data_IF_269042120167
#
_entry.id   IF_269042120167
#
_cell.length_a   1.000
_cell.length_b   1.000
_cell.length_c   1.000
_cell.angle_alpha   90.00
_cell.angle_beta   90.00
_cell.angle_gamma   90.00
#
_symmetry.space_group_name_H-M   'P 1'
#
loop_
_entity.id
_entity.type
_entity.pdbx_description
1 polymer ?
#
# COMPACT_ATOMS: atom_id res chain seq x y z
N UNK A 1 19.01 -8.47 18.39
CA UNK A 1 18.06 -9.30 17.74
C UNK A 1 16.52 -9.31 18.50
N UNK A 2 16.75 -10.33 19.54
CA UNK A 2 15.07 -10.19 20.48
C UNK A 2 14.19 -8.92 20.69
N UNK A 3 14.77 -7.61 20.69
CA UNK A 3 13.53 -6.83 21.02
C UNK A 3 13.44 -6.00 19.18
N UNK A 4 14.15 -5.94 18.78
CA UNK A 4 13.59 -6.21 17.21
C UNK A 4 12.58 -7.13 17.05
N UNK A 5 13.24 -8.00 16.73
CA UNK A 5 12.23 -9.77 16.76
C UNK A 5 10.60 -9.42 17.34
N UNK A 6 10.79 -9.14 18.84
CA UNK A 6 9.61 -8.63 19.14
C UNK A 6 8.65 -7.61 19.12
N UNK A 7 9.63 -6.63 18.36
CA UNK A 7 8.66 -5.53 17.89
C UNK A 7 8.09 -5.97 16.52
N UNK A 8 8.79 -6.58 15.62
CA UNK A 8 8.35 -6.68 14.16
C UNK A 8 7.16 -7.82 14.31
N UNK A 9 7.31 -8.61 15.35
CA UNK A 9 5.69 -9.47 16.15
C UNK A 9 4.97 -8.89 16.02
N UNK A 10 4.94 -7.41 17.22
CA UNK A 10 4.22 -6.73 17.82
C UNK A 10 3.44 -6.07 16.27
N UNK A 11 4.23 -5.70 15.07
CA UNK A 11 4.11 -4.75 14.17
C UNK A 11 2.92 -5.68 13.55
N UNK A 12 3.30 -7.13 12.94
CA UNK A 12 2.39 -8.06 12.29
C UNK A 12 1.03 -7.75 13.04
N UNK A 13 1.19 -8.19 14.40
CA UNK A 13 -0.33 -8.39 15.05
C UNK A 13 -0.74 -6.46 14.74
N UNK A 14 -0.33 -5.65 15.19
CA UNK A 14 -0.91 -4.47 14.83
C UNK A 14 -1.66 -4.58 13.11
N UNK A 15 -1.05 -4.81 12.45
CA UNK A 15 -1.44 -5.00 10.93
C UNK A 15 -2.55 -5.33 10.52
N UNK A 16 -2.45 -6.96 11.55
CA UNK A 16 -4.00 -7.67 11.44
C UNK A 16 -4.89 -7.08 11.89
N UNK A 17 -4.99 -6.24 13.38
CA UNK A 17 -5.70 -5.98 14.31
C UNK A 17 -6.71 -4.65 12.98
N UNK A 18 -5.59 -3.62 12.41
CA UNK A 18 -5.86 -2.42 11.99
C UNK A 18 -6.84 -3.22 10.57
N UNK A 19 -5.99 -3.93 9.59
CA UNK A 19 -7.32 -4.43 8.29
C UNK A 19 -8.75 -5.08 8.79
N UNK A 20 -8.70 -5.56 10.19
CA UNK A 20 -9.99 -6.18 11.08
C UNK A 20 -10.58 -5.12 11.20
N UNK A 21 -10.16 -4.33 11.94
CA UNK A 21 -10.88 -2.83 12.28
C UNK A 21 -11.46 -2.10 10.84
N UNK A 22 -10.85 -2.01 9.77
CA UNK A 22 -10.98 -1.59 8.41
C UNK A 22 -12.41 -2.34 7.61
N UNK A 23 -11.82 -3.47 7.77
CA UNK A 23 -12.55 -4.37 7.12
C UNK A 23 -14.15 -4.72 7.87
N UNK A 24 -14.15 -4.77 9.43
CA UNK A 24 -15.67 -4.43 10.26
C UNK A 24 -15.91 -3.05 9.65
N UNK A 25 -15.53 -1.99 9.95
CA UNK A 25 -15.81 -0.76 9.46
C UNK A 25 -16.38 -1.04 8.46
N UNK A 26 -16.39 -1.54 7.24
CA UNK A 26 -16.80 -1.02 6.24
C UNK A 26 -18.22 -2.22 5.57
N UNK A 27 -18.08 -3.55 6.75
CA UNK A 27 -18.96 -4.35 6.71
C UNK A 27 -20.57 -3.77 7.04
N UNK A 28 -20.60 -2.53 7.57
CA UNK A 28 -21.89 -2.45 7.92
C UNK A 28 -22.54 -1.06 6.99
N UNK A 29 -21.70 -1.02 5.63
CA UNK A 29 -22.05 -0.28 4.65
C UNK A 29 -20.76 0.73 4.69
N UNK A 30 -20.19 0.24 4.14
CA UNK A 30 -19.12 0.93 3.57
C UNK A 30 -18.87 2.03 2.13
N UNK A 31 -17.92 2.92 2.14
CA UNK A 31 -18.17 4.21 0.70
C UNK A 31 -18.14 3.79 -0.36
N UNK A 32 -19.31 5.00 -1.29
CA UNK A 32 -19.65 4.56 -2.22
C UNK A 32 -18.13 4.60 -3.48
N UNK A 33 -18.40 4.20 -4.36
CA UNK A 33 -17.83 4.18 -5.37
C UNK A 33 -17.45 5.21 -5.74
N UNK A 34 -17.17 6.40 -6.50
CA UNK A 34 -16.96 7.61 -6.99
C UNK A 34 -17.18 6.83 -8.83
N UNK A 35 -17.94 7.85 -9.04
CA UNK A 35 -17.96 8.19 -11.05
C UNK A 35 -16.44 7.52 -11.78
N UNK A 36 -15.62 8.33 -11.17
CA UNK A 36 -14.31 8.00 -11.93
C UNK A 36 -13.67 7.07 -11.64
N UNK A 37 -13.87 6.02 -10.41
CA UNK A 37 -13.13 4.93 -9.78
C UNK A 37 -12.49 5.49 -8.39
N UNK A 38 -12.61 4.67 -7.59
CA UNK A 38 -11.83 5.06 -6.15
C UNK A 38 -12.67 5.67 -4.87
N UNK A 39 -12.44 6.36 -3.96
CA UNK A 39 -13.08 6.72 -2.89
C UNK A 39 -12.99 8.45 -2.61
N UNK A 40 -13.88 8.70 -1.76
CA UNK A 40 -13.95 10.22 -1.81
C UNK A 40 -12.63 10.67 -0.56
N UNK A 41 -12.56 11.73 -1.10
CA UNK A 41 -11.54 12.61 0.48
C UNK A 41 -12.20 12.19 1.47
N UNK A 42 -13.18 12.92 1.50
CA UNK A 42 -14.22 12.85 2.61
C UNK A 42 -14.22 11.34 3.35
N UNK A 43 -14.59 10.22 2.47
CA UNK A 43 -14.83 9.05 2.41
C UNK A 43 -13.40 8.48 2.90
N UNK A 44 -12.18 8.62 2.37
CA UNK A 44 -10.67 8.44 3.16
C UNK A 44 -10.43 9.43 4.34
N UNK A 45 -10.93 10.05 4.56
CA UNK A 45 -10.87 10.97 6.20
C UNK A 45 -11.68 10.28 6.79
N UNK A 46 -12.95 9.92 6.52
CA UNK A 46 -13.83 9.59 7.72
C UNK A 46 -12.98 7.69 8.02
N UNK A 47 -12.56 7.04 7.39
CA UNK A 47 -11.45 6.00 7.78
C UNK A 47 -10.13 6.18 8.03
N UNK A 48 -9.95 7.42 7.88
CA UNK A 48 -8.34 7.68 8.90
C UNK A 48 -8.92 7.96 10.52
N UNK A 49 -9.76 8.66 10.51
CA UNK A 49 -9.94 9.11 12.04
C UNK A 49 -10.93 7.93 12.35
N UNK A 50 -11.59 7.00 11.58
CA UNK A 50 -12.21 5.83 12.21
C UNK A 50 -10.96 4.71 12.56
N UNK A 51 -9.69 4.62 11.92
CA UNK A 51 -8.41 3.86 12.71
C UNK A 51 -7.36 4.40 12.87
N UNK A 52 -8.01 5.71 13.84
CA UNK A 52 -6.74 6.96 14.30
C UNK A 52 -5.34 6.70 13.76
N UNK A 53 -5.47 6.95 12.62
CA UNK A 53 -4.12 7.18 11.63
C UNK A 53 -4.28 8.43 10.58
N UNK A 54 -3.13 8.73 10.51
CA UNK A 54 -3.26 10.18 9.62
C UNK A 54 -3.64 9.28 7.94
N UNK A 55 -4.28 10.43 7.30
CA UNK A 55 -4.41 10.37 5.70
C UNK A 55 -4.13 9.32 4.89
N UNK A 56 -2.48 9.60 4.84
CA UNK A 56 -1.45 8.37 3.98
C UNK A 56 -1.74 7.22 4.27
N UNK A 57 -1.54 7.13 5.98
CA UNK A 57 -1.56 5.67 6.40
C UNK A 57 -3.33 4.66 6.13
N UNK A 58 -4.10 5.82 6.21
CA UNK A 58 -5.29 4.66 5.98
C UNK A 58 -5.38 4.71 4.88
N UNK A 59 -4.95 5.07 3.35
CA UNK A 59 -4.67 4.93 1.96
C UNK A 59 -4.31 3.77 1.87
N UNK A 60 -2.79 3.74 2.81
CA UNK A 60 -2.15 2.33 2.68
C UNK A 60 -2.74 1.15 3.13
N UNK A 61 -3.31 1.22 4.28
CA UNK A 61 -4.36 -0.11 4.73
C UNK A 61 -5.55 0.08 3.35
N UNK A 62 -5.85 0.50 3.45
CA UNK A 62 -7.42 0.49 2.37
C UNK A 62 -6.86 -0.58 1.18
N UNK A 63 -5.86 -0.01 0.57
CA UNK A 63 -5.41 -0.48 -1.14
C UNK A 63 -4.48 -1.81 -0.38
N UNK A 64 -3.84 -2.22 0.79
CA UNK A 64 -3.55 -3.23 1.28
C UNK A 64 -4.36 -4.41 1.28
N UNK A 65 -5.69 -4.10 1.90
CA UNK A 65 -6.60 -4.84 1.86
C UNK A 65 -7.13 -5.52 0.35
N UNK A 66 -7.47 -3.90 -0.33
CA UNK A 66 -7.93 -3.87 -1.93
C UNK A 66 -6.61 -5.50 -2.75
N UNK A 67 -5.70 -4.93 -2.20
CA UNK A 67 -4.48 -5.76 -2.94
C UNK A 67 -5.03 -7.11 -2.62
N UNK A 68 -5.12 -7.36 -1.45
CA UNK A 68 -5.14 -8.53 -1.14
C UNK A 68 -6.16 -9.55 -1.20
N UNK A 69 -7.05 -8.72 -1.48
CA UNK A 69 -8.51 -9.15 -2.46
C UNK A 69 -9.41 -9.46 -1.46
N UNK A 70 -9.65 -8.94 -0.30
CA UNK A 70 -10.06 -8.63 1.45
C UNK A 70 -11.00 -7.49 0.81
N UNK A 71 -10.85 -6.79 -0.01
CA UNK A 71 -11.75 -5.69 0.14
C UNK A 71 -12.34 -5.98 -1.59
N UNK A 72 -12.91 -5.47 -2.01
CA UNK A 72 -13.77 -5.27 -3.71
C UNK A 72 -15.16 -4.40 -3.51
N UNK A 73 -15.09 -3.49 -4.68
CA UNK A 73 -16.78 -3.03 -4.31
C UNK A 73 -17.35 -3.95 -5.09
N UNK A 74 -19.03 -3.89 -4.90
CA UNK A 74 -20.00 -4.88 -4.84
C UNK A 74 -20.49 -5.19 -6.20
N UNK A 75 -20.71 -4.18 -6.98
CA UNK A 75 -20.96 -4.03 -8.08
C UNK A 75 -22.73 -3.83 -8.37
N UNK A 76 -22.82 -3.61 -7.20
CA UNK A 76 -24.27 -2.99 -7.24
C UNK A 76 -24.78 -1.56 -8.20
N UNK A 77 -26.12 -1.37 -8.10
CA UNK A 77 -26.45 -0.39 -8.60
C UNK A 77 -25.55 1.19 -7.81
N UNK A 78 -25.74 1.18 -6.77
CA UNK A 78 -25.13 1.86 -5.85
C UNK A 78 -24.01 1.60 -5.50
N UNK A 79 -22.47 1.07 -6.04
CA UNK A 79 -21.75 0.32 -6.01
C UNK A 79 -21.11 1.05 -4.98
N UNK A 80 -20.43 -0.16 -3.80
CA UNK A 80 -19.82 0.37 -2.79
C UNK A 80 -18.37 -1.05 -1.95
N UNK A 81 -17.57 -0.37 -1.76
CA UNK A 81 -16.99 -1.06 -1.37
C UNK A 81 -17.16 -1.53 0.18
N UNK A 82 -16.90 -3.02 0.13
CA UNK A 82 -17.07 -4.15 1.15
C UNK A 82 -16.22 -4.85 1.37
N UNK A 83 -16.05 -5.52 2.76
CA UNK A 83 -15.66 -7.19 2.57
C UNK A 83 -16.07 -7.68 1.95
N UNK A 84 -15.23 -8.52 1.43
CA UNK A 84 -14.98 -9.86 0.25
C UNK A 84 -15.36 -10.88 0.90
N UNK A 85 -15.84 -12.35 0.55
CA UNK A 85 -16.11 -13.39 1.18
C UNK A 85 -14.81 -13.94 1.59
N UNK A 86 -13.38 -13.74 0.53
CA UNK A 86 -12.22 -14.03 1.09
C UNK A 86 -11.79 -13.59 2.45
N UNK A 87 -12.56 -12.52 2.95
CA UNK A 87 -12.11 -11.80 4.02
C UNK A 87 -12.43 -12.99 5.72
N UNK A 88 -13.48 -13.79 5.32
CA UNK A 88 -14.28 -14.22 6.25
C UNK A 88 -13.32 -15.83 6.29
N UNK A 89 -12.50 -16.07 5.39
CA UNK A 89 -11.63 -17.45 4.86
C UNK A 89 -10.17 -16.72 5.57
N UNK A 90 -10.15 -14.90 5.41
CA UNK A 90 -9.01 -15.37 5.88
C UNK A 90 -8.92 -14.52 7.20
N UNK A 91 -9.83 -14.88 8.20
CA UNK A 91 -10.41 -14.46 9.72
C UNK A 91 -9.59 -16.30 10.19
N UNK A 92 -10.58 -17.55 9.47
CA UNK A 92 -10.16 -18.45 10.14
C UNK A 92 -8.84 -18.59 10.31
N UNK A 93 -7.91 -18.40 9.53
CA UNK A 93 -6.32 -18.27 8.88
C UNK A 93 -5.32 -18.14 10.44
N UNK A 94 -4.05 -18.97 10.50
CA UNK A 94 -3.74 -18.53 11.94
C UNK A 94 -3.30 -17.11 11.46
N UNK A 95 -2.85 -16.54 13.00
CA UNK A 95 -2.39 -15.14 12.69
C UNK A 95 -0.98 -15.09 11.70
N UNK A 96 0.07 -15.87 11.37
CA UNK A 96 1.34 -16.25 10.53
C UNK A 96 0.43 -16.22 9.21
N UNK A 97 -0.34 -16.73 9.00
CA UNK A 97 -1.25 -17.12 7.47
C UNK A 97 -1.95 -15.68 7.07
N UNK A 98 -2.34 -15.34 7.87
CA UNK A 98 -2.87 -14.05 8.03
C UNK A 98 -1.94 -12.89 7.44
N UNK A 99 -0.93 -12.50 8.00
CA UNK A 99 -0.14 -11.84 7.67
C UNK A 99 1.03 -12.22 6.64
N UNK A 100 1.30 -13.23 6.29
CA UNK A 100 1.95 -13.65 4.84
C UNK A 100 1.16 -13.62 3.92
N UNK A 101 -0.29 -13.24 3.88
CA UNK A 101 -0.96 -13.44 2.72
C UNK A 101 -1.28 -11.62 2.68
N UNK A 102 -1.16 -10.87 3.10
CA UNK A 102 -1.07 -9.25 3.63
C UNK A 102 0.42 -9.21 3.04
N UNK A 103 1.40 -9.69 3.56
CA UNK A 103 3.13 -9.00 2.98
C UNK A 103 3.50 -9.84 1.32
N UNK A 104 2.86 -10.86 1.04
CA UNK A 104 2.67 -11.17 -0.47
C UNK A 104 1.85 -10.35 -1.10
N UNK A 105 0.85 -9.78 -0.98
CA UNK A 105 -0.32 -9.07 -1.48
C UNK A 105 1.18 -8.14 -1.90
N UNK A 106 1.35 -7.11 -0.61
CA UNK A 106 2.41 -5.61 -1.11
C UNK A 106 3.20 -5.98 -1.33
N UNK A 107 4.19 -7.56 -1.46
CA UNK A 107 5.44 -7.72 -2.29
C UNK A 107 5.51 -7.71 -3.65
N UNK A 108 3.68 -7.99 -4.30
CA UNK A 108 3.81 -8.36 -5.35
C UNK A 108 2.99 -7.35 -6.16
N UNK A 109 2.15 -6.37 -5.24
CA UNK A 109 1.31 -5.25 -5.48
C UNK A 109 1.96 -3.69 -6.48
N UNK A 110 1.67 -3.10 -7.77
CA UNK A 110 2.35 -2.69 -8.39
C UNK A 110 1.39 -1.12 -7.92
N UNK A 111 0.24 -1.10 -7.10
CA UNK A 111 0.12 0.31 -6.97
C UNK A 111 0.84 0.94 -5.46
N UNK A 112 1.00 2.08 -5.73
CA UNK A 112 1.38 2.64 -4.59
C UNK A 112 0.58 3.83 -4.01
N UNK A 113 0.41 3.25 -2.47
CA UNK A 113 -0.40 4.45 -2.30
C UNK A 113 -0.08 5.85 -1.80
N UNK A 114 0.99 5.84 -1.45
CA UNK A 114 2.07 7.08 -1.25
C UNK A 114 1.51 8.23 -1.93
N UNK A 115 0.82 7.87 -3.37
CA UNK A 115 0.89 9.00 -4.17
C UNK A 115 -0.59 9.60 -3.92
N UNK A 116 -1.43 9.12 -3.19
CA UNK A 116 -2.55 9.48 -3.13
C UNK A 116 -3.06 10.86 -2.19
N UNK A 117 -3.39 11.95 -3.02
CA UNK A 117 -3.31 12.93 -2.94
C UNK A 117 -2.98 14.00 -3.89
N UNK A 118 -1.51 13.14 -5.04
CA UNK A 118 -0.91 13.93 -5.94
C UNK A 118 -1.91 13.91 -6.68
N UNK A 119 -0.99 14.75 -8.19
CA UNK A 119 -1.57 15.43 -8.96
C UNK A 119 -0.98 14.34 -10.49
N UNK A 120 -2.10 13.98 -11.02
CA UNK A 120 -1.32 13.63 -12.34
C UNK A 120 -1.20 14.59 -13.66
N UNK A 121 -0.88 14.01 -14.41
CA UNK A 121 -0.07 14.68 -15.53
C UNK A 121 -1.64 15.60 -16.39
N UNK A 122 -2.97 15.48 -15.57
CA UNK A 122 -4.23 16.67 -16.28
C UNK A 122 -4.46 16.95 -14.94
N UNK A 123 -3.57 17.59 -14.37
CA UNK A 123 -3.72 18.12 -13.03
C UNK A 123 -5.14 17.62 -11.96
N UNK A 124 -4.98 16.12 -12.11
CA UNK A 124 -6.41 15.56 -11.63
C UNK A 124 -5.92 15.26 -9.88
N UNK A 125 -6.51 15.31 -8.66
CA UNK A 125 -5.43 14.24 -7.95
C UNK A 125 -6.06 12.99 -7.92
N UNK A 126 -5.31 12.68 -7.28
CA UNK A 126 -5.34 10.92 -7.54
C UNK A 126 -5.93 10.53 -6.28
N UNK A 127 -7.07 9.36 -6.38
CA UNK A 127 -7.89 9.12 -5.26
C UNK A 127 -7.72 7.99 -4.68
N UNK A 128 -7.44 6.94 -3.72
CA UNK A 128 -7.16 5.77 -2.94
C UNK A 128 -8.43 4.87 -3.85
N UNK A 129 -7.92 3.98 -4.24
CA UNK A 129 -8.33 2.57 -4.85
C UNK A 129 -9.34 3.14 -6.54
N UNK A 130 -8.26 4.34 -6.60
CA UNK A 130 -8.67 5.42 -8.17
C UNK A 130 -7.96 4.68 -9.27
N UNK A 131 -7.84 4.99 -10.27
CA UNK A 131 -6.85 4.90 -11.27
C UNK A 131 -5.54 5.55 -11.40
N UNK A 132 -4.48 5.17 -11.74
CA UNK A 132 -3.23 5.99 -11.95
C UNK A 132 -1.90 6.00 -10.69
N UNK A 133 -2.94 4.46 -9.80
CA UNK A 133 -1.67 4.45 -8.52
C UNK A 133 -0.64 3.44 -8.64
N UNK A 134 -0.67 2.56 -10.15
CA UNK A 134 0.14 1.46 -10.42
C UNK A 134 1.31 2.48 -10.72
N UNK A 135 2.78 1.59 -10.13
CA UNK A 135 3.92 2.03 -10.69
C UNK A 135 4.36 0.40 -10.99
N UNK A 136 5.17 0.63 -12.13
CA UNK A 136 5.38 -0.79 -12.46
C UNK A 136 6.77 -1.87 -11.71
N UNK A 137 7.28 -0.15 -11.46
CA UNK A 137 8.67 -0.79 -11.06
C UNK A 137 8.51 -0.91 -8.84
N UNK A 138 7.42 -0.73 -8.58
CA UNK A 138 6.75 -0.70 -7.37
C UNK A 138 7.50 -2.09 -6.47
N UNK A 139 7.27 -3.67 -7.07
CA UNK A 139 7.14 -4.57 -6.42
C UNK A 139 9.05 -4.92 -6.35
N UNK A 140 9.74 -4.47 -7.57
CA UNK A 140 11.60 -4.57 -7.85
C UNK A 140 11.93 -3.40 -6.26
N UNK A 141 11.18 -2.35 -6.21
CA UNK A 141 11.82 -1.52 -4.93
C UNK A 141 11.52 -1.97 -3.85
N UNK A 142 10.46 -2.87 -3.17
CA UNK A 142 10.04 -3.39 -2.28
C UNK A 142 10.86 -4.76 -1.89
N UNK A 143 11.39 -5.40 -2.24
CA UNK A 143 12.31 -5.83 -2.70
C UNK A 143 13.56 -5.60 -2.08
N UNK A 144 14.15 -4.81 -2.79
CA UNK A 144 15.47 -4.00 -2.39
C UNK A 144 15.68 -3.54 -1.56
N UNK A 145 14.36 -3.13 -0.68
CA UNK A 145 14.45 -2.61 0.32
C UNK A 145 14.31 -3.30 1.64
N UNK A 146 14.04 -4.81 1.40
CA UNK A 146 13.47 -5.50 2.24
C UNK A 146 15.29 -6.53 2.24
N UNK A 147 15.79 -6.52 0.89
CA UNK A 147 17.08 -7.32 0.63
C UNK A 147 18.22 -6.16 1.12
N UNK A 148 18.12 -5.04 1.17
CA UNK A 148 19.08 -4.16 2.23
C UNK A 148 18.90 -4.13 3.47
N UNK A 149 17.58 -4.34 4.06
CA UNK A 149 17.35 -4.49 5.68
C UNK A 149 17.75 -5.51 5.75
N UNK A 150 17.41 -6.90 5.19
CA UNK A 150 18.10 -8.34 5.68
C UNK A 150 19.79 -8.41 5.59
N UNK A 151 20.53 -7.80 5.05
CA UNK A 151 21.56 -7.61 4.89
C UNK A 151 22.32 -6.54 6.15
N UNK A 152 21.71 -5.89 6.81
CA UNK A 152 22.35 -5.52 8.12
C UNK A 152 22.68 -6.56 9.23
N UNK A 153 23.53 -5.81 10.15
CA UNK A 153 23.66 -7.09 11.15
C UNK A 153 22.23 -6.86 12.57
N UNK A 154 22.40 -7.82 12.26
CA UNK A 154 21.08 -8.79 13.66
C UNK A 154 20.81 -7.31 14.59
N UNK A 155 19.53 -7.02 14.63
CA UNK A 155 19.36 -5.96 15.24
C UNK A 155 19.52 -4.18 15.02
N UNK A 156 20.08 -4.33 13.79
CA UNK A 156 20.10 -3.00 13.07
C UNK A 156 18.86 -1.96 12.71
N UNK A 157 18.75 -1.05 13.29
CA UNK A 157 17.59 -0.62 12.58
C UNK A 157 17.78 0.60 12.34
N UNK A 158 17.77 1.05 10.92
CA UNK A 158 18.42 1.97 10.04
C UNK A 158 17.08 2.95 10.03
N UNK A 159 17.47 4.61 9.39
CA UNK A 159 16.34 5.51 9.47
C UNK A 159 15.77 5.15 7.97
N UNK A 160 14.76 5.69 7.66
CA UNK A 160 14.31 5.69 6.33
C UNK A 160 15.23 6.58 5.11
N UNK A 161 15.74 7.56 5.44
CA UNK A 161 16.54 8.54 4.37
C UNK A 161 17.46 8.24 4.24
N UNK A 162 18.74 7.05 5.54
CA UNK A 162 19.66 6.27 5.12
C UNK A 162 19.28 5.33 4.31
N UNK A 163 17.92 4.34 4.23
CA UNK A 163 18.13 3.44 3.31
C UNK A 163 17.63 3.98 1.59
N UNK A 164 17.03 5.24 1.77
CA UNK A 164 16.78 5.95 0.87
C UNK A 164 17.89 6.76 -0.31
N UNK A 165 18.63 7.31 0.53
CA UNK A 165 19.96 7.64 0.47
C UNK A 165 20.82 6.02 -0.61
N UNK A 166 20.77 5.01 -0.11
CA UNK A 166 21.67 4.00 0.10
C UNK A 166 21.17 3.44 -1.29
N UNK A 167 19.46 3.42 -1.66
CA UNK A 167 18.98 2.65 -2.70
C UNK A 167 19.40 3.76 -4.05
N UNK A 168 19.64 5.07 -3.64
CA UNK A 168 20.10 5.98 -4.71
C UNK A 168 21.18 5.56 -5.30
N UNK A 169 22.17 5.61 -4.11
CA UNK A 169 23.71 5.13 -4.77
C UNK A 169 23.42 3.70 -5.26
N UNK A 170 22.82 2.47 -5.40
CA UNK A 170 22.93 1.42 -6.19
C UNK A 170 22.46 1.99 -7.66
N UNK A 171 21.15 2.62 -7.70
CA UNK A 171 20.82 3.15 -9.02
C UNK A 171 20.27 4.82 -9.07
N UNK A 172 21.42 5.30 -9.15
CA UNK A 172 21.62 6.67 -9.78
C UNK A 172 20.51 6.43 -10.91
N UNK A 173 19.52 7.45 -10.91
CA UNK A 173 18.32 7.42 -12.01
C UNK A 173 19.20 7.94 -12.93
N UNK A 174 19.05 6.77 -14.13
CA UNK A 174 19.83 6.96 -15.42
C UNK A 174 18.91 8.53 -15.67
N UNK A 175 19.74 9.57 -15.71
CA UNK A 175 19.58 10.97 -16.27
C UNK A 175 18.58 10.71 -17.26
N UNK A 176 17.72 11.78 -17.93
CA UNK A 176 16.84 11.31 -19.61
C UNK A 176 18.35 11.39 -20.43
N UNK A 177 18.08 10.43 -21.00
CA UNK A 177 18.87 9.84 -22.02
C UNK A 177 18.59 11.01 -23.19
N UNK A 178 19.73 12.00 -23.29
CA UNK A 178 19.71 12.88 -24.07
C UNK A 178 20.06 11.95 -25.82
N UNK A 179 19.14 12.09 -26.15
CA UNK A 179 18.83 11.10 -27.89
C UNK A 179 19.57 11.90 -28.43
N UNK A 180 20.96 11.98 -28.68
CA UNK A 180 21.91 12.59 -29.49
C UNK A 180 21.67 12.84 -30.78
N UNK A 181 21.16 14.12 -31.20
CA UNK A 181 21.27 14.21 -32.50
C UNK A 181 22.33 13.72 -33.32
N UNK A 182 21.62 12.63 -34.20
CA UNK A 182 22.27 12.03 -35.19
C UNK A 182 21.46 12.09 -36.00
N UNK A 183 21.82 13.24 -36.81
CA UNK A 183 22.07 13.15 -38.69
C UNK A 183 22.43 15.00 -38.72
N UNK A 184 24.43 14.71 -39.02
CA UNK A 184 24.73 13.93 -40.25
C UNK A 184 24.21 14.63 -41.48
N UNK A 185 23.89 15.83 -42.02
CA UNK A 185 24.59 16.32 -43.32
C UNK A 185 24.29 17.42 -43.84
#
# INVERSE_FOLDING_TARGET
ARVVDATAAGQAYTALATVEELLKDWDEGGPNVLRAGGLSVRDLKRTAVALDVPEPVAAFWVELAYAAGLLASDGEVDERYAATPAYDEWLELPPADRWARLAQAWLTATRTPGVVGDRDAKDRTLSALGPGLDRSAAPEVRHRVLALLAALPEGAAPDAESVLARLRWERPLRGPQRTGDHDLR
#
